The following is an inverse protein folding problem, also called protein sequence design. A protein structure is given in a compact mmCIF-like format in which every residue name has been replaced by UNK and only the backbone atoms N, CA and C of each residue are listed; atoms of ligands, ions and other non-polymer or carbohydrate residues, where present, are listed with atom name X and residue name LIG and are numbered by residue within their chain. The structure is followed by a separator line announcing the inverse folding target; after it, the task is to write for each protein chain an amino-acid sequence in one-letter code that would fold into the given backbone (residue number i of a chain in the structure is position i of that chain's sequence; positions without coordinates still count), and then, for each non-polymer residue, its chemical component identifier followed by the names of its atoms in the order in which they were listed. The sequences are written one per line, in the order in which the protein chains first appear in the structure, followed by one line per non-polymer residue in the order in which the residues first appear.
data_IF_196906356853
#
_entry.id   IF_196906356853
#
_cell.length_a   1.000
_cell.length_b   1.000
_cell.length_c   1.000
_cell.angle_alpha   90.00
_cell.angle_beta   90.00
_cell.angle_gamma   90.00
#
_symmetry.space_group_name_H-M   'P 1'
#
loop_
_entity.id
_entity.type
_entity.pdbx_description
1 polymer ?
#
# COMPACT_ATOMS: atom_id res chain seq x y z
N UNK A 1 20.14 -15.21 8.23
CA UNK A 1 18.97 -14.77 9.03
C UNK A 1 18.46 -13.79 7.64
N UNK A 2 17.56 -13.51 7.50
CA UNK A 2 16.71 -12.48 6.19
C UNK A 2 15.72 -11.33 6.82
N UNK A 3 15.67 -10.72 6.21
CA UNK A 3 14.98 -9.44 5.93
C UNK A 3 14.41 -9.47 4.61
N UNK A 4 12.82 -9.38 4.20
CA UNK A 4 12.71 -9.18 2.96
C UNK A 4 11.91 -8.26 3.05
N UNK A 5 11.97 -6.91 2.20
CA UNK A 5 11.82 -5.52 2.26
C UNK A 5 10.34 -5.59 0.54
N UNK A 6 9.61 -4.73 0.98
CA UNK A 6 8.54 -4.73 -0.01
C UNK A 6 7.78 -3.45 0.09
N UNK A 7 7.29 -3.20 -1.09
CA UNK A 7 6.45 -1.72 -1.25
C UNK A 7 5.38 -2.24 -0.57
N UNK A 8 4.11 -0.82 -0.04
CA UNK A 8 3.16 -1.23 -0.05
C UNK A 8 2.42 -1.78 -0.66
N UNK A 9 1.89 -1.77 -1.73
CA UNK A 9 1.36 -2.24 -3.16
C UNK A 9 1.76 -1.77 -4.34
N UNK A 10 1.17 -2.24 -5.57
CA UNK A 10 1.46 -1.67 -6.70
C UNK A 10 0.03 -0.49 -6.91
N UNK A 11 0.35 0.53 -8.02
CA UNK A 11 -0.54 1.37 -8.14
C UNK A 11 -1.77 0.85 -9.51
N UNK A 12 -1.14 -0.49 -9.94
CA UNK A 12 -1.94 -0.95 -10.82
C UNK A 12 -3.35 -1.72 -10.66
N UNK A 13 -3.19 -3.24 -9.50
CA UNK A 13 -4.00 -3.87 -9.11
C UNK A 13 -4.16 -3.30 -7.52
N UNK A 14 -3.67 -2.67 -6.78
CA UNK A 14 -3.49 -2.21 -5.33
C UNK A 14 -4.47 -2.77 -4.52
N UNK A 15 -3.90 -4.23 -4.92
CA UNK A 15 -3.71 -5.11 -3.76
C UNK A 15 -3.45 -5.64 -2.55
N UNK A 16 -2.10 -4.91 -2.67
CA UNK A 16 -1.32 -5.18 -1.62
C UNK A 16 -0.75 -6.76 -1.76
N UNK A 17 -0.84 -7.49 -1.95
CA UNK A 17 -0.43 -9.20 -1.66
C UNK A 17 0.66 -9.76 -1.70
N UNK A 18 1.53 -9.09 -2.38
CA UNK A 18 2.63 -9.55 -2.78
C UNK A 18 4.02 -9.61 -1.74
N UNK A 19 3.83 -8.85 -0.98
CA UNK A 19 4.93 -9.18 0.42
C UNK A 19 4.22 -10.09 1.30
N UNK A 20 2.94 -10.12 1.79
CA UNK A 20 2.57 -10.97 2.37
C UNK A 20 2.56 -12.52 1.61
N UNK A 21 2.46 -12.79 0.37
CA UNK A 21 2.28 -13.71 -0.45
C UNK A 21 3.51 -14.29 -0.18
N UNK A 22 4.89 -13.51 -0.16
CA UNK A 22 6.22 -14.16 -0.05
C UNK A 22 6.43 -14.63 1.49
N UNK A 23 5.76 -13.37 2.19
CA UNK A 23 6.40 -14.09 3.75
C UNK A 23 5.05 -15.33 4.27
N UNK A 24 4.07 -15.53 3.74
CA UNK A 24 3.40 -17.08 3.75
C UNK A 24 4.36 -18.16 2.69
N UNK A 25 4.67 -17.55 1.97
CA UNK A 25 5.33 -19.13 1.23
C UNK A 25 6.93 -19.53 2.37
N UNK A 26 7.62 -18.43 2.37
CA UNK A 26 8.74 -18.39 2.97
C UNK A 26 8.66 -18.65 4.43
N UNK A 27 7.52 -18.71 5.42
CA UNK A 27 7.06 -18.99 6.27
C UNK A 27 7.80 -17.76 7.51
N UNK A 28 7.55 -16.65 7.11
CA UNK A 28 8.37 -15.44 7.35
C UNK A 28 6.93 -14.40 8.45
N UNK A 29 7.88 -13.99 9.60
CA UNK A 29 7.05 -12.78 10.54
C UNK A 29 6.32 -11.93 8.95
N UNK A 30 5.00 -11.28 9.01
CA UNK A 30 4.79 -10.25 8.48
C UNK A 30 4.30 -9.13 8.92
N UNK A 31 4.88 -7.80 8.42
CA UNK A 31 4.70 -6.48 9.38
C UNK A 31 4.47 -5.64 8.22
N UNK A 32 2.94 -5.03 7.77
CA UNK A 32 2.63 -4.09 6.96
C UNK A 32 2.65 -3.07 7.28
N UNK A 33 2.23 -2.10 5.78
CA UNK A 33 2.15 -0.30 6.52
C UNK A 33 3.16 0.01 7.78
N UNK A 34 4.60 -0.26 7.21
CA UNK A 34 5.67 -0.18 8.32
C UNK A 34 5.97 1.21 7.59
N UNK A 35 5.83 2.10 8.28
CA UNK A 35 6.32 3.72 8.83
C UNK A 35 7.26 4.04 9.12
N UNK A 36 7.93 3.10 9.97
CA UNK A 36 9.45 3.55 10.83
C UNK A 36 9.65 2.17 11.50
N UNK A 37 10.98 1.85 11.43
CA UNK A 37 11.61 0.59 11.80
C UNK A 37 13.01 0.89 12.94
N UNK A 38 11.88 0.65 14.21
CA UNK A 38 12.29 1.10 15.59
C UNK A 38 13.54 0.48 15.95
N UNK A 39 13.99 -0.66 16.14
CA UNK A 39 14.89 -1.53 16.25
C UNK A 39 14.77 -2.98 15.52
N UNK A 40 16.47 -3.27 15.48
CA UNK A 40 16.88 -4.67 14.81
C UNK A 40 18.12 -5.62 15.60
N UNK A 41 17.06 -6.69 15.94
CA UNK A 41 18.26 -7.00 17.13
C UNK A 41 18.64 -8.34 16.48
N UNK A 42 19.82 -8.63 16.15
CA UNK A 42 19.91 -9.78 15.40
C UNK A 42 20.57 -11.00 16.08
N UNK A 43 20.65 -10.94 17.56
CA UNK A 43 21.34 -11.51 18.20
C UNK A 43 19.86 -12.20 18.89
N UNK A 44 19.10 -11.29 18.97
CA UNK A 44 17.74 -12.27 20.20
C UNK A 44 16.85 -12.54 18.40
N UNK A 45 17.17 -12.30 17.74
CA UNK A 45 16.47 -12.49 16.73
C UNK A 45 15.00 -11.90 16.36
N UNK A 46 15.13 -10.85 16.30
CA UNK A 46 13.59 -9.71 16.76
C UNK A 46 13.85 -8.67 16.06
N UNK A 47 12.90 -8.50 15.12
CA UNK A 47 12.58 -6.65 15.18
C UNK A 47 11.75 -5.47 14.90
N UNK A 48 11.82 -4.16 15.61
CA UNK A 48 10.74 -3.97 16.42
C UNK A 48 10.22 -2.89 15.29
N UNK A 49 9.16 -2.63 14.99
CA UNK A 49 8.50 -1.45 14.13
C UNK A 49 7.53 -0.91 14.60
N UNK A 50 7.36 0.40 13.66
CA UNK A 50 6.08 1.17 13.73
C UNK A 50 4.77 1.15 12.49
N UNK A 51 3.84 0.58 12.60
CA UNK A 51 3.00 0.40 11.77
C UNK A 51 2.23 2.03 11.30
N UNK A 52 1.78 2.39 10.53
CA UNK A 52 0.84 3.38 10.31
C UNK A 52 -0.81 2.84 9.84
N UNK A 53 -1.49 2.74 10.87
CA UNK A 53 -2.69 2.58 10.57
C UNK A 53 -4.06 3.59 10.14
N UNK A 54 -5.09 3.51 10.36
CA UNK A 54 -6.10 4.82 9.85
C UNK A 54 -6.41 5.11 10.76
N UNK A 55 -6.02 6.42 11.69
CA UNK A 55 -6.23 7.06 12.52
C UNK A 55 -5.32 7.11 13.87
N UNK A 56 -4.55 6.09 13.71
CA UNK A 56 -2.91 5.37 15.02
C UNK A 56 -2.16 4.74 14.13
N UNK A 57 -0.94 4.90 15.12
CA UNK A 57 0.40 4.38 14.89
C UNK A 57 0.23 2.84 15.67
N UNK A 58 0.65 1.69 15.67
CA UNK A 58 1.07 0.41 16.62
C UNK A 58 2.88 0.62 16.16
N UNK A 59 2.75 -0.40 17.56
CA UNK A 59 4.59 -1.09 17.75
C UNK A 59 4.55 -2.46 17.50
N UNK A 60 4.95 -2.88 16.91
CA UNK A 60 4.65 -4.18 16.82
C UNK A 60 6.00 -5.00 16.69
N UNK A 61 6.74 -5.71 17.78
CA UNK A 61 7.60 -6.62 17.44
C UNK A 61 7.30 -8.19 17.37
N UNK A 62 8.24 -8.62 16.48
CA UNK A 62 8.27 -9.39 15.40
C UNK A 62 9.34 -10.49 15.33
N UNK A 63 9.95 -11.73 15.34
CA UNK A 63 10.75 -12.93 15.10
C UNK A 63 11.36 -12.23 13.74
N UNK A 64 12.39 -12.64 13.88
CA UNK A 64 13.35 -12.92 12.13
C UNK A 64 13.21 -14.40 12.17
N UNK A 65 13.15 -14.85 10.60
CA UNK A 65 13.16 -14.10 9.82
C UNK A 65 11.81 -12.98 9.64
N UNK A 66 11.71 -11.99 8.86
CA UNK A 66 10.33 -11.40 8.47
C UNK A 66 10.61 -10.75 7.20
N UNK A 67 9.02 -10.03 6.64
CA UNK A 67 9.12 -9.24 5.48
C UNK A 67 8.65 -8.32 6.35
N UNK A 68 8.97 -7.14 5.82
CA UNK A 68 7.80 -6.21 6.17
C UNK A 68 7.53 -4.88 4.67
N UNK A 69 6.60 -4.78 4.83
CA UNK A 69 5.88 -4.24 3.63
C UNK A 69 6.15 -2.32 4.08
N UNK A 70 6.59 -1.63 3.74
CA UNK A 70 6.85 -0.25 3.72
C UNK A 70 5.98 0.72 3.09
N UNK A 71 5.71 1.79 3.86
CA UNK A 71 5.16 2.73 3.01
C UNK A 71 6.10 4.20 2.78
N UNK A 72 5.58 5.33 1.73
CA UNK A 72 6.23 5.62 1.52
C UNK A 72 6.82 6.44 2.60
N UNK A 73 6.84 6.74 3.60
CA UNK A 73 6.50 7.83 4.70
C UNK A 73 8.02 7.19 5.76
N UNK A 74 8.46 6.10 5.52
CA UNK A 74 9.42 5.20 6.15
C UNK A 74 10.52 6.04 5.76
N UNK A 75 11.27 6.75 4.50
CA UNK A 75 11.80 7.36 4.36
C UNK A 75 11.77 8.70 3.54
N UNK A 76 12.93 9.95 3.26
CA UNK A 76 12.52 10.52 2.55
C UNK A 76 12.92 10.43 1.51
N UNK A 77 12.90 10.64 0.16
CA UNK A 77 12.88 10.39 -1.43
C UNK A 77 14.39 11.69 -1.64
N UNK A 78 15.61 10.77 -1.56
CA UNK A 78 17.17 11.74 -2.13
C UNK A 78 17.02 11.59 -3.85
N UNK A 79 17.16 12.83 -3.81
CA UNK A 79 17.13 13.03 -5.11
C UNK A 79 19.01 12.48 -6.28
N UNK A 80 18.55 12.06 -6.97
CA UNK A 80 20.22 11.40 -7.58
C UNK A 80 20.96 12.84 -8.08
N UNK A 81 22.55 12.81 -7.83
CA UNK A 81 23.14 14.14 -8.51
C UNK A 81 23.55 13.48 -10.25
N UNK A 82 23.86 14.76 -10.84
CA UNK A 82 23.63 14.65 -12.33
C UNK A 82 24.95 13.50 -12.94
N UNK A 83 26.20 13.22 -11.94
CA UNK A 83 26.97 12.01 -11.96
C UNK A 83 26.00 10.61 -11.60
N UNK A 84 25.11 10.05 -10.70
CA UNK A 84 24.22 8.95 -10.47
C UNK A 84 23.70 9.19 -11.95
N UNK A 85 22.53 9.70 -12.04
CA UNK A 85 21.57 9.77 -13.59
C UNK A 85 22.70 9.56 -14.99
N UNK A 86 23.76 9.83 -15.48
CA UNK A 86 24.59 9.47 -15.88
C UNK A 86 24.94 7.72 -16.22
N UNK A 87 25.67 7.87 -14.54
CA UNK A 87 25.52 6.12 -14.18
C UNK A 87 24.35 4.91 -14.50
N UNK A 88 23.25 5.66 -14.34
CA UNK A 88 21.89 5.29 -14.41
C UNK A 88 21.52 4.41 -15.63
N UNK A 89 21.82 5.85 -16.91
CA UNK A 89 21.26 5.74 -18.17
C UNK A 89 22.28 4.82 -19.22
N UNK A 90 23.74 4.39 -18.18
CA UNK A 90 24.28 3.49 -19.23
C UNK A 90 24.34 2.01 -17.98
N UNK A 91 23.43 2.12 -17.27
CA UNK A 91 22.84 0.61 -16.71
C UNK A 91 21.83 -0.21 -17.45
N UNK A 92 22.18 -1.79 -17.68
CA UNK A 92 21.42 -2.08 -18.31
C UNK A 92 20.57 -3.04 -17.26
N UNK A 93 19.08 -3.04 -16.95
CA UNK A 93 18.27 -4.45 -16.10
C UNK A 93 18.52 -5.43 -16.60
N UNK A 94 18.61 -6.21 -15.75
CA UNK A 94 18.46 -7.86 -16.19
C UNK A 94 17.34 -8.22 -16.16
N UNK A 95 16.78 -8.36 -17.68
CA UNK A 95 15.23 -9.32 -17.87
C UNK A 95 15.60 -10.76 -17.78
N UNK A 96 14.50 -10.81 -16.78
CA UNK A 96 14.31 -12.25 -16.70
C UNK A 96 13.03 -12.85 -17.16
N UNK A 97 12.98 -13.41 -17.81
CA UNK A 97 11.72 -14.13 -18.36
C UNK A 97 11.59 -15.67 -18.05
N UNK A 98 10.28 -16.31 -19.00
CA UNK A 98 10.26 -17.66 -18.58
C UNK A 98 10.87 -18.61 -19.21
N UNK A 99 12.18 -18.35 -20.32
CA UNK A 99 12.66 -18.74 -20.92
C UNK A 99 14.38 -19.15 -20.07
N UNK A 100 14.64 -17.89 -19.26
CA UNK A 100 15.67 -17.99 -18.03
C UNK A 100 15.36 -18.67 -17.08
N UNK A 101 13.95 -18.31 -16.38
CA UNK A 101 13.17 -19.34 -15.25
C UNK A 101 13.05 -20.54 -15.60
N UNK A 102 12.58 -21.03 -16.77
CA UNK A 102 12.17 -22.64 -16.74
C UNK A 102 11.43 -22.82 -15.67
N UNK A 103 10.15 -22.22 -15.70
CA UNK A 103 8.56 -22.20 -15.06
C UNK A 103 7.70 -22.97 -15.75
N UNK A 104 6.73 -23.69 -14.95
CA UNK A 104 5.51 -24.30 -16.05
C UNK A 104 4.67 -23.31 -16.03
N UNK A 105 4.62 -23.08 -17.50
CA UNK A 105 3.49 -22.20 -17.91
C UNK A 105 2.20 -22.31 -17.54
N UNK A 106 1.96 -23.48 -16.95
CA UNK A 106 0.49 -23.75 -16.24
C UNK A 106 0.21 -23.07 -14.98
N UNK A 107 1.45 -23.20 -14.56
CA UNK A 107 1.33 -22.56 -13.03
C UNK A 107 1.83 -20.94 -12.86
N UNK A 108 1.97 -20.19 -14.02
CA UNK A 108 2.64 -18.84 -14.10
C UNK A 108 1.01 -18.15 -14.97
N UNK A 109 1.18 -16.63 -15.32
CA UNK A 109 0.74 -15.49 -16.02
C UNK A 109 -0.81 -15.64 -15.52
N UNK A 110 -1.78 -15.79 -16.40
CA UNK A 110 -3.12 -15.75 -16.35
C UNK A 110 -3.93 -17.37 -16.08
N UNK A 111 -3.42 -18.33 -16.46
CA UNK A 111 -3.78 -19.52 -15.76
C UNK A 111 -3.47 -19.82 -14.89
N UNK A 112 -2.10 -19.51 -14.20
CA UNK A 112 -1.74 -20.02 -13.06
C UNK A 112 -2.05 -19.06 -11.48
N UNK A 113 -2.59 -17.79 -12.41
CA UNK A 113 -3.50 -16.75 -11.40
C UNK A 113 -4.36 -16.94 -10.33
N UNK A 114 -4.55 -16.89 -9.57
CA UNK A 114 -5.75 -17.28 -8.41
C UNK A 114 -7.04 -16.28 -8.49
N UNK A 115 -6.51 -14.98 -9.36
CA UNK A 115 -7.44 -14.16 -9.90
C UNK A 115 -7.35 -13.67 -11.01
N UNK A 116 -8.97 -13.18 -11.51
CA UNK A 116 -9.01 -12.49 -13.47
C UNK A 116 -9.85 -11.43 -13.29
N UNK A 117 -9.24 -10.56 -13.79
CA UNK A 117 -9.80 -9.25 -13.98
C UNK A 117 -10.86 -9.55 -15.05
N UNK A 118 -12.80 -9.65 -14.55
CA UNK A 118 -13.36 -9.92 -15.70
C UNK A 118 -14.02 -8.86 -16.18
N UNK A 119 -13.95 -7.76 -15.78
CA UNK A 119 -14.70 -6.63 -16.22
C UNK A 119 -13.94 -5.29 -15.40
N UNK A 120 -13.76 -4.01 -16.41
CA UNK A 120 -13.63 -2.83 -16.04
C UNK A 120 -14.20 -2.21 -16.06
N UNK A 121 -14.22 -0.99 -15.39
CA UNK A 121 -15.40 0.12 -15.31
C UNK A 121 -15.43 1.62 -14.55
N UNK A 122 -15.51 2.65 -15.00
CA UNK A 122 -15.68 3.84 -14.30
C UNK A 122 -16.71 3.81 -13.42
N UNK A 123 -16.50 4.24 -11.96
CA UNK A 123 -17.83 4.03 -11.23
C UNK A 123 -18.46 6.07 -11.57
N UNK A 124 -19.82 5.19 -11.54
CA UNK A 124 -19.87 6.80 -11.47
C UNK A 124 -19.96 7.25 -10.42
N UNK A 125 -19.79 8.63 -10.31
CA UNK A 125 -19.58 10.04 -9.52
C UNK A 125 -21.20 10.42 -9.08
N UNK A 126 -21.17 9.90 -7.87
CA UNK A 126 -22.54 10.53 -7.44
C UNK A 126 -22.65 11.87 -7.26
N UNK A 127 -23.52 12.50 -8.16
CA UNK A 127 -23.69 14.42 -8.47
C UNK A 127 -23.74 14.53 -6.99
N UNK A 128 -23.04 15.61 -6.94
CA UNK A 128 -23.31 16.48 -5.67
C UNK A 128 -24.68 17.01 -5.42
N UNK A 129 -25.01 17.36 -4.31
CA UNK A 129 -26.63 18.15 -4.41
C UNK A 129 -26.13 19.27 -3.65
N UNK A 130 -26.79 20.47 -4.26
CA UNK A 130 -26.89 21.85 -3.90
C UNK A 130 -27.78 22.04 -2.37
N UNK A 131 -27.60 22.18 -1.56
CA UNK A 131 -28.39 22.40 -1.07
C UNK A 131 -28.60 23.83 -0.13
N UNK A 132 -29.70 24.31 -0.40
CA UNK A 132 -30.27 25.50 -0.20
C UNK A 132 -29.14 26.83 -0.57
N UNK A 133 -29.31 27.81 -0.35
CA UNK A 133 -28.82 29.17 -1.02
C UNK A 133 -27.73 29.78 0.49
N UNK A 134 -26.31 29.85 0.28
CA UNK A 134 -26.14 30.23 1.77
C UNK A 134 -25.38 31.26 1.97
N UNK A 135 -25.79 32.50 0.24
CA UNK A 135 -25.52 33.76 0.55
C UNK A 135 -27.12 34.30 0.90
N UNK A 136 -28.35 34.01 0.45
CA UNK A 136 -29.37 34.67 0.55
C UNK A 136 -29.77 34.58 1.87
N UNK A 137 -29.58 32.98 2.56
CA UNK A 137 -29.94 32.46 3.99
C UNK A 137 -28.95 31.81 4.10
N UNK A 138 -28.16 32.04 5.01
CA UNK A 138 -26.84 31.05 5.33
C UNK A 138 -27.23 30.07 6.67
N UNK A 139 -28.17 30.60 7.54
CA UNK A 139 -29.22 29.81 8.55
C UNK A 139 -29.87 28.87 8.15
N UNK A 140 -30.89 29.07 6.99
CA UNK A 140 -31.33 27.77 6.60
C UNK A 140 -30.64 26.78 5.32
N UNK A 141 -29.46 27.20 5.20
CA UNK A 141 -28.72 26.48 4.59
C UNK A 141 -28.26 25.61 5.13
N UNK A 142 -27.64 25.87 6.13
CA UNK A 142 -26.68 25.57 7.39
C UNK A 142 -27.71 24.12 7.94
N UNK A 143 -28.91 24.88 8.56
CA UNK A 143 -30.19 23.71 9.02
C UNK A 143 -29.83 22.48 8.23
N UNK A 144 -30.53 22.83 6.37
CA UNK A 144 -30.80 21.54 5.59
C UNK A 144 -29.68 20.93 5.45
N UNK A 145 -28.23 21.57 5.53
CA UNK A 145 -27.24 20.63 5.22
C UNK A 145 -26.92 19.81 6.56
N UNK A 146 -27.18 20.51 7.98
CA UNK A 146 -27.16 19.61 8.75
C UNK A 146 -27.92 18.20 8.89
N UNK A 147 -29.29 18.58 8.64
CA UNK A 147 -30.20 17.58 8.32
C UNK A 147 -29.79 16.48 7.11
N UNK A 148 -29.29 16.83 5.87
CA UNK A 148 -28.81 16.30 5.34
C UNK A 148 -27.84 15.28 5.76
N UNK A 149 -26.60 15.51 6.36
CA UNK A 149 -25.81 14.79 6.73
C UNK A 149 -26.02 13.85 8.14
N UNK A 150 -27.08 14.04 8.81
CA UNK A 150 -27.55 13.25 9.76
C UNK A 150 -28.56 12.29 8.89
N UNK A 151 -29.27 12.34 8.06
CA UNK A 151 -30.12 11.66 7.06
C UNK A 151 -29.18 10.27 6.81
N UNK A 152 -28.04 10.95 5.47
CA UNK A 152 -26.69 10.05 5.03
C UNK A 152 -25.71 9.28 6.29
N UNK A 153 -26.00 9.57 7.35
CA UNK A 153 -25.38 9.49 8.75
C UNK A 153 -24.10 9.22 8.39
N UNK A 154 -24.00 10.42 7.87
CA UNK A 154 -21.84 11.53 7.80
C UNK A 154 -22.11 12.25 8.89
N UNK A 155 -22.58 12.69 9.65
CA UNK A 155 -22.39 13.01 10.96
C UNK A 155 -22.94 12.31 11.99
N UNK A 156 -22.45 11.23 12.90
CA UNK A 156 -23.26 10.66 14.39
C UNK A 156 -23.29 12.14 15.29
N UNK A 157 -24.11 12.18 15.79
CA UNK A 157 -24.51 13.03 16.96
C UNK A 157 -25.10 12.41 17.90
#
# INVERSE_FOLDING_TARGET
MAIVVCGRQTIDGDTAQVGPGIATRLGYSQLTLVDRIESVDLKAKKIRVRRRLEGRHEIVEAKLPAMIAVVKEINSLRYPTVPMRLMAEDSKATLWDNKIMGLNENTIGLKGSATQVRKIFSPQRASGEIIGDGIKDPKEASRLLIERLIEKRALCL
#
